data_IF_637802423818
#
_entry.id   IF_637802423818
#
_cell.length_a   1.000
_cell.length_b   1.000
_cell.length_c   1.000
_cell.angle_alpha   90.00
_cell.angle_beta   90.00
_cell.angle_gamma   90.00
#
_symmetry.space_group_name_H-M   'P 1'
#
loop_
_entity.id
_entity.type
_entity.pdbx_description
1 polymer ?
#
# COMPACT_ATOMS: atom_id res chain seq x y z
N UNK A 1 -46.33 -12.33 13.58
CA UNK A 1 -45.92 -11.21 12.71
C UNK A 1 -45.31 -9.91 14.00
N UNK A 2 -44.49 -9.90 14.12
CA UNK A 2 -43.26 -9.14 12.95
C UNK A 2 -42.20 -9.75 13.36
N UNK A 3 -40.73 -9.34 12.39
CA UNK A 3 -39.41 -9.23 12.53
C UNK A 3 -38.93 -7.67 12.54
N UNK A 4 -38.12 -7.49 13.67
CA UNK A 4 -37.25 -6.71 13.42
C UNK A 4 -35.67 -6.97 13.09
N UNK A 5 -35.19 -6.81 12.79
CA UNK A 5 -33.68 -7.16 11.83
C UNK A 5 -33.14 -6.28 12.83
N UNK A 6 -32.13 -6.64 13.47
CA UNK A 6 -30.89 -6.03 14.02
C UNK A 6 -29.87 -5.53 12.81
N UNK A 7 -29.82 -4.40 12.23
CA UNK A 7 -29.20 -4.16 11.36
C UNK A 7 -28.86 -2.40 11.58
N UNK A 8 -27.87 -2.69 12.64
CA UNK A 8 -27.61 -0.96 12.91
C UNK A 8 -26.42 -1.33 13.94
N UNK A 9 -25.02 -1.40 13.33
CA UNK A 9 -24.33 0.12 13.66
C UNK A 9 -23.62 0.87 12.31
N UNK A 10 -23.70 -0.09 10.76
CA UNK A 10 -23.08 -0.23 9.85
C UNK A 10 -23.38 0.56 8.85
N UNK A 11 -24.71 1.10 9.15
CA UNK A 11 -25.05 2.24 8.11
C UNK A 11 -24.80 3.46 8.65
N UNK A 12 -24.74 3.87 9.96
CA UNK A 12 -24.67 5.45 10.72
C UNK A 12 -22.58 5.65 10.26
N UNK A 13 -21.96 5.18 10.10
CA UNK A 13 -20.59 4.89 9.11
C UNK A 13 -20.24 5.47 8.36
N UNK A 14 -21.44 5.16 7.28
CA UNK A 14 -21.40 5.66 5.81
C UNK A 14 -22.20 6.59 5.31
N UNK A 15 -22.60 7.42 6.08
CA UNK A 15 -23.13 8.94 5.97
C UNK A 15 -21.99 9.85 5.70
N UNK A 16 -21.07 9.81 6.62
CA UNK A 16 -20.21 11.26 6.49
C UNK A 16 -19.09 10.75 5.57
N UNK A 17 -18.41 9.71 4.80
CA UNK A 17 -17.63 9.60 4.12
C UNK A 17 -17.65 10.69 2.55
N UNK A 18 -16.94 11.30 2.11
CA UNK A 18 -16.68 12.19 0.81
C UNK A 18 -16.72 10.59 -0.48
N UNK A 19 -16.99 11.42 -1.22
CA UNK A 19 -17.14 10.65 -2.21
C UNK A 19 -15.95 9.84 -2.49
N UNK A 20 -14.68 10.31 -2.58
CA UNK A 20 -13.42 10.08 -2.74
C UNK A 20 -13.17 8.53 -1.73
N UNK A 21 -13.62 8.90 -0.52
CA UNK A 21 -13.27 7.87 0.03
C UNK A 21 -14.34 6.54 -0.01
N UNK A 22 -15.16 7.08 -0.57
CA UNK A 22 -16.48 5.44 -0.74
C UNK A 22 -15.72 4.99 -1.81
N UNK A 23 -15.00 5.80 -3.35
CA UNK A 23 -14.39 5.15 -4.22
C UNK A 23 -13.72 4.17 -4.22
N UNK A 24 -12.60 4.88 -3.09
CA UNK A 24 -11.01 4.25 -2.39
C UNK A 24 -11.55 3.02 -2.10
N UNK A 25 -12.66 3.08 -1.02
CA UNK A 25 -12.79 1.87 -0.27
C UNK A 25 -13.45 0.42 -1.11
N UNK A 26 -14.30 1.14 -2.51
CA UNK A 26 -14.41 0.03 -3.07
C UNK A 26 -14.06 -0.92 -4.16
N UNK A 27 -12.95 -0.16 -4.31
CA UNK A 27 -12.06 -0.51 -5.27
C UNK A 27 -11.10 -1.55 -5.03
N UNK A 28 -11.15 -2.77 -5.64
CA UNK A 28 -9.98 -4.05 -4.92
C UNK A 28 -8.82 -3.20 -5.10
N UNK A 29 -7.90 -3.90 -3.55
CA UNK A 29 -6.64 -3.27 -3.36
C UNK A 29 -5.39 -4.80 -3.59
N UNK A 30 -4.17 -4.05 -4.36
CA UNK A 30 -3.53 -5.00 -4.85
C UNK A 30 -2.14 -4.95 -3.73
N UNK A 31 -1.46 -5.49 -3.17
CA UNK A 31 -0.20 -5.25 -2.73
C UNK A 31 1.22 -6.18 -3.44
N UNK A 32 1.58 -5.49 -4.37
CA UNK A 32 2.57 -5.80 -5.01
C UNK A 32 4.07 -6.06 -4.00
N UNK A 33 3.93 -7.54 -3.52
CA UNK A 33 4.93 -7.63 -2.72
C UNK A 33 6.66 -8.64 -3.05
N UNK A 34 7.57 -7.73 -2.38
CA UNK A 34 8.67 -8.64 -2.30
C UNK A 34 8.99 -9.18 -0.92
N UNK A 35 8.92 -10.19 -1.17
CA UNK A 35 10.38 -11.38 -0.14
C UNK A 35 11.57 -11.18 -0.10
N UNK A 36 12.12 -11.28 0.97
CA UNK A 36 13.63 -11.50 1.37
C UNK A 36 14.07 -12.35 2.06
N UNK A 37 14.55 -13.75 1.62
CA UNK A 37 15.23 -15.01 2.75
C UNK A 37 15.89 -14.42 2.91
N UNK A 38 16.68 -14.62 3.97
CA UNK A 38 18.17 -13.82 4.47
C UNK A 38 19.44 -15.53 4.97
N UNK A 39 20.36 -14.74 5.08
CA UNK A 39 21.54 -15.88 4.71
C UNK A 39 21.08 -17.10 5.78
N UNK A 40 20.79 -17.18 7.09
CA UNK A 40 20.19 -17.90 7.89
C UNK A 40 19.16 -19.13 7.04
N UNK A 41 18.61 -18.39 6.58
CA UNK A 41 17.26 -19.37 5.60
C UNK A 41 17.91 -20.47 4.64
N UNK A 42 19.27 -19.58 3.96
CA UNK A 42 20.28 -20.56 3.05
C UNK A 42 20.69 -21.81 3.74
N UNK A 43 21.05 -21.48 4.84
CA UNK A 43 21.91 -22.70 5.90
C UNK A 43 20.91 -23.55 6.23
N UNK A 44 18.95 -23.49 6.54
CA UNK A 44 18.51 -23.84 7.62
C UNK A 44 18.31 -25.03 6.33
N UNK A 45 17.91 -24.51 5.17
CA UNK A 45 17.29 -25.25 3.79
C UNK A 45 18.62 -26.46 2.92
N UNK A 46 19.80 -26.67 3.88
CA UNK A 46 20.53 -27.07 3.13
C UNK A 46 21.53 -26.49 1.76
N UNK A 47 20.91 -25.21 1.76
CA UNK A 47 21.35 -24.00 0.78
C UNK A 47 20.47 -24.70 -0.71
N UNK A 48 19.34 -25.36 -0.30
CA UNK A 48 18.50 -25.39 -1.57
C UNK A 48 17.62 -24.24 -2.16
N UNK A 49 18.12 -23.31 -3.00
CA UNK A 49 17.50 -22.53 -3.50
C UNK A 49 15.73 -22.84 -3.84
N UNK A 50 15.53 -23.88 -4.40
CA UNK A 50 14.29 -24.42 -5.20
C UNK A 50 13.72 -24.69 -3.44
N UNK A 51 14.26 -25.18 -2.43
CA UNK A 51 13.38 -25.59 -1.31
C UNK A 51 12.89 -24.44 -0.83
N UNK A 52 13.54 -23.07 -0.43
CA UNK A 52 13.37 -21.87 0.03
C UNK A 52 12.38 -21.18 -0.94
N UNK A 53 12.41 -21.73 -2.33
CA UNK A 53 11.45 -20.76 -2.97
C UNK A 53 9.90 -21.63 -3.00
N UNK A 54 9.76 -22.59 -3.25
CA UNK A 54 8.69 -23.72 -3.25
C UNK A 54 8.05 -22.89 -1.68
N UNK A 55 8.72 -23.09 -0.45
CA UNK A 55 8.38 -22.75 -0.04
C UNK A 55 7.69 -21.05 0.75
N UNK A 56 8.07 -19.94 0.12
CA UNK A 56 8.17 -19.40 -0.20
C UNK A 56 6.91 -18.73 -1.03
N UNK A 57 6.51 -19.44 -2.29
CA UNK A 57 5.04 -19.72 -2.68
C UNK A 57 4.09 -20.11 -1.88
N UNK A 58 4.59 -21.25 -1.42
CA UNK A 58 3.38 -21.87 -0.52
C UNK A 58 2.99 -20.43 0.76
N UNK A 59 3.82 -19.70 1.12
CA UNK A 59 3.69 -19.13 2.08
C UNK A 59 2.39 -18.07 1.36
N UNK A 60 2.79 -17.46 0.14
CA UNK A 60 1.75 -16.08 -0.51
C UNK A 60 0.42 -16.85 -0.85
N UNK A 61 0.69 -17.84 -1.59
CA UNK A 61 -0.60 -18.42 -2.07
C UNK A 61 -1.67 -18.62 -0.86
N UNK A 62 -1.17 -18.75 0.36
CA UNK A 62 -1.95 -18.84 1.99
C UNK A 62 -2.07 -17.52 2.29
N UNK A 63 -1.58 -16.19 1.96
CA UNK A 63 -1.88 -14.84 2.11
C UNK A 63 -2.98 -14.64 1.02
N UNK A 64 -2.73 -14.73 -0.06
CA UNK A 64 -3.97 -14.44 -0.74
C UNK A 64 -5.52 -15.61 0.01
N UNK A 65 -5.38 -16.36 0.07
CA UNK A 65 -6.77 -16.92 0.84
C UNK A 65 -6.82 -15.70 1.99
N UNK A 66 -6.08 -15.67 2.81
CA UNK A 66 -6.45 -14.88 4.51
C UNK A 66 -6.45 -13.26 3.73
N UNK A 67 -6.34 -12.71 2.87
CA UNK A 67 -6.67 -11.19 2.31
C UNK A 67 -7.90 -11.27 1.79
N UNK A 68 -8.07 -11.82 0.97
CA UNK A 68 -9.80 -12.09 0.48
C UNK A 68 -10.56 -11.27 0.70
N UNK A 69 -11.05 -11.54 2.14
CA UNK A 69 -12.06 -11.25 2.80
C UNK A 69 -12.28 -9.44 3.43
N UNK A 70 -10.79 -9.28 3.03
CA UNK A 70 -10.45 -7.31 3.12
C UNK A 70 -10.34 -6.96 1.76
N UNK A 71 -10.59 -8.17 1.00
CA UNK A 71 -10.63 -7.69 -1.01
C UNK A 71 -9.37 -6.77 -1.05
N UNK A 72 -8.33 -7.42 -0.75
CA UNK A 72 -6.93 -7.26 -0.75
C UNK A 72 -6.64 -8.90 -1.66
N UNK A 73 -5.72 -8.58 -2.60
CA UNK A 73 -4.86 -9.37 -3.48
C UNK A 73 -3.10 -9.20 -3.46
N UNK A 74 -2.76 -10.23 -2.85
CA UNK A 74 -0.89 -10.43 -2.84
C UNK A 74 -0.32 -10.87 -3.85
N UNK A 75 0.51 -10.25 -4.52
CA UNK A 75 1.08 -10.39 -5.29
C UNK A 75 2.57 -10.56 -5.28
N UNK A 76 3.04 -11.66 -4.91
CA UNK A 76 4.75 -11.73 -5.29
C UNK A 76 5.46 -11.07 -6.91
N UNK A 77 5.87 -10.21 -6.50
CA UNK A 77 6.45 -9.45 -7.71
C UNK A 77 8.15 -9.34 -7.62
N UNK A 78 8.47 -9.71 -6.52
CA UNK A 78 10.14 -9.85 -6.40
C UNK A 78 10.47 -11.51 -5.23
N UNK A 79 11.21 -12.00 -5.64
CA UNK A 79 12.01 -12.48 -4.49
C UNK A 79 13.73 -12.76 -4.23
N UNK A 80 13.88 -12.36 -3.39
CA UNK A 80 15.46 -12.35 -2.91
C UNK A 80 16.28 -12.88 -2.06
N UNK A 81 17.06 -13.74 -2.51
CA UNK A 81 17.42 -14.63 -1.38
C UNK A 81 18.68 -14.39 -1.33
N UNK A 82 19.48 -13.92 0.13
CA UNK A 82 20.85 -13.57 0.22
C UNK A 82 21.57 -15.03 0.60
N UNK A 83 21.93 -15.43 -0.66
CA UNK A 83 22.55 -16.85 -0.54
C UNK A 83 25.03 -16.85 -0.40
N UNK A 84 25.24 -15.20 -0.28
CA UNK A 84 25.98 -14.66 -0.08
C UNK A 84 26.83 -14.11 1.31
N UNK A 85 25.47 -14.23 2.29
CA UNK A 85 25.99 -13.16 3.46
C UNK A 85 24.23 -12.21 3.21
N UNK A 86 24.30 -11.89 4.90
CA UNK A 86 23.17 -11.10 5.06
C UNK A 86 23.67 -9.25 4.40
N UNK A 87 22.68 -8.54 3.23
CA UNK A 87 22.97 -7.54 3.21
C UNK A 87 22.49 -6.26 4.07
N UNK A 88 22.05 -6.63 5.63
CA UNK A 88 21.70 -6.24 6.85
C UNK A 88 22.39 -6.81 7.94
N UNK A 89 22.23 -6.04 9.02
CA UNK A 89 22.91 -7.15 10.22
C UNK A 89 21.53 -7.69 10.80
N UNK A 90 21.47 -8.73 10.85
CA UNK A 90 19.75 -9.34 11.14
C UNK A 90 21.02 -9.97 12.71
N UNK A 91 20.12 -9.60 13.54
CA UNK A 91 20.10 -9.95 15.26
C UNK A 91 18.85 -10.64 15.65
N UNK A 92 19.49 -11.07 16.83
CA UNK A 92 18.01 -11.78 17.77
C UNK A 92 16.72 -10.54 18.09
N UNK A 93 17.08 -8.78 18.11
CA UNK A 93 16.23 -8.27 18.17
C UNK A 93 15.40 -7.92 17.05
N UNK A 94 14.27 -8.23 17.14
CA UNK A 94 12.84 -7.85 16.00
C UNK A 94 13.14 -6.62 15.84
N UNK A 95 13.67 -5.41 17.04
CA UNK A 95 13.96 -4.29 16.66
C UNK A 95 14.54 -3.74 15.34
N UNK A 96 15.53 -3.64 15.90
CA UNK A 96 17.04 -3.93 15.22
C UNK A 96 17.30 -3.66 13.89
N UNK A 97 16.69 -5.05 13.95
CA UNK A 97 16.37 -6.33 12.74
C UNK A 97 15.44 -5.03 11.32
N UNK A 98 14.20 -4.87 11.95
CA UNK A 98 13.19 -4.25 11.20
C UNK A 98 13.84 -2.75 10.90
N UNK A 99 14.48 -2.04 11.92
CA UNK A 99 14.68 -0.67 11.11
C UNK A 99 15.82 -0.92 10.77
N UNK A 100 16.97 -1.72 9.85
CA UNK A 100 17.84 -2.00 9.56
C UNK A 100 17.18 -2.75 7.92
N UNK A 101 16.22 -3.18 8.39
CA UNK A 101 15.60 -3.96 6.76
C UNK A 101 14.90 -2.62 6.36
N UNK A 102 13.79 -2.21 6.77
CA UNK A 102 13.47 -0.76 6.52
C UNK A 102 14.47 0.16 5.55
N UNK A 103 15.30 0.58 6.49
CA UNK A 103 16.51 1.51 5.55
C UNK A 103 16.90 0.72 4.51
N UNK A 104 17.40 -0.32 4.75
CA UNK A 104 17.87 -1.26 3.30
C UNK A 104 16.94 -0.98 2.46
N UNK A 105 15.69 -1.19 2.31
CA UNK A 105 14.83 -1.35 1.57
C UNK A 105 14.39 0.23 0.56
N UNK A 106 14.83 1.36 2.11
CA UNK A 106 14.34 2.68 0.96
C UNK A 106 15.68 3.19 -0.02
N UNK A 107 16.87 2.56 0.59
CA UNK A 107 18.59 2.87 0.22
C UNK A 107 18.50 2.28 -1.09
N UNK A 108 18.05 0.77 -0.99
CA UNK A 108 18.67 -0.28 -2.04
C UNK A 108 17.54 -0.94 -2.52
N UNK A 109 16.79 -1.69 -2.18
CA UNK A 109 15.68 -2.36 -3.43
C UNK A 109 14.57 -1.44 -3.78
N UNK A 110 13.83 -0.65 -3.34
CA UNK A 110 13.57 0.85 -3.78
C UNK A 110 14.23 1.13 -5.16
N UNK A 111 14.99 1.57 -5.17
CA UNK A 111 16.12 1.95 -6.33
C UNK A 111 16.00 0.87 -7.27
N UNK A 112 15.61 -0.29 -7.23
CA UNK A 112 16.00 -1.61 -8.67
C UNK A 112 14.91 -2.72 -8.98
N UNK A 113 13.60 -2.16 -7.86
CA UNK A 113 12.81 -3.20 -8.02
C UNK A 113 11.46 -2.24 -7.58
N UNK A 114 10.22 -1.90 -7.58
CA UNK A 114 9.07 -0.96 -7.56
C UNK A 114 8.35 -2.34 -7.05
N UNK A 115 7.97 -2.02 -5.88
CA UNK A 115 6.83 -2.85 -5.15
C UNK A 115 6.25 -1.91 -4.16
N UNK A 116 5.25 -2.97 -3.62
CA UNK A 116 4.52 -2.23 -2.05
C UNK A 116 4.75 -2.07 -0.79
N UNK A 117 5.14 -3.32 -1.02
CA UNK A 117 5.56 -3.49 0.43
C UNK A 117 6.78 -4.88 0.98
N UNK A 118 7.80 -5.17 1.41
CA UNK A 118 8.58 -6.30 2.01
C UNK A 118 8.50 -7.08 3.23
N UNK A 119 8.50 -8.03 2.89
CA UNK A 119 8.59 -9.17 4.21
C UNK A 119 9.67 -9.74 4.11
N UNK A 120 11.02 -9.77 5.23
CA UNK A 120 12.14 -10.38 5.72
C UNK A 120 11.22 -11.70 6.37
N UNK A 121 12.24 -12.71 5.71
CA UNK A 121 11.99 -14.23 6.39
C UNK A 121 13.25 -14.44 6.56
N UNK A 122 13.34 -14.94 8.01
CA UNK A 122 14.59 -15.10 8.86
C UNK A 122 14.57 -16.35 9.29
N UNK A 123 15.37 -17.13 9.19
CA UNK A 123 15.97 -18.39 9.81
C UNK A 123 15.99 -17.80 11.56
N UNK A 124 16.64 -16.65 11.85
CA UNK A 124 17.27 -16.36 13.27
C UNK A 124 15.83 -16.56 14.27
N UNK A 125 16.20 -16.89 15.41
CA UNK A 125 15.34 -16.84 16.67
C UNK A 125 15.11 -15.62 17.29
N UNK A 126 14.17 -14.62 17.51
CA UNK A 126 14.10 -13.26 17.98
C UNK A 126 14.10 -13.50 19.37
N UNK A 127 14.75 -12.69 19.90
CA UNK A 127 14.50 -12.82 21.29
C UNK A 127 12.90 -12.42 21.94
N UNK A 128 12.53 -13.22 22.92
CA UNK A 128 11.08 -12.68 23.45
C UNK A 128 10.30 -14.32 22.59
N UNK A 129 8.65 -14.03 23.10
CA UNK A 129 7.82 -14.57 21.65
C UNK A 129 7.32 -14.63 20.58
N UNK A 130 8.09 -13.47 20.46
CA UNK A 130 7.40 -12.46 18.80
C UNK A 130 7.98 -13.31 17.95
N UNK A 131 7.20 -13.71 16.87
CA UNK A 131 7.96 -14.90 15.56
C UNK A 131 7.68 -13.61 14.68
N UNK A 132 7.59 -12.29 15.03
CA UNK A 132 7.52 -11.51 14.07
C UNK A 132 7.36 -9.84 14.41
N UNK A 133 7.84 -8.97 13.39
CA UNK A 133 7.51 -7.27 13.93
C UNK A 133 7.30 -6.91 12.61
N UNK A 134 6.01 -5.83 12.49
CA UNK A 134 6.33 -5.12 11.16
C UNK A 134 5.56 -3.50 11.73
N UNK A 135 5.67 -2.50 11.23
CA UNK A 135 5.42 -1.05 11.10
C UNK A 135 4.17 -0.69 11.37
N UNK A 136 3.29 -0.60 12.44
CA UNK A 136 2.08 -0.44 11.63
C UNK A 136 1.40 0.82 11.04
N UNK A 137 0.33 0.46 9.82
CA UNK A 137 -0.08 1.86 9.55
C UNK A 137 0.83 2.67 7.99
N UNK A 138 1.61 1.62 7.48
CA UNK A 138 2.76 2.29 7.29
C UNK A 138 2.89 1.43 6.04
N UNK A 139 1.68 0.95 5.30
CA UNK A 139 1.95 0.50 3.81
C UNK A 139 2.27 1.73 2.82
N UNK A 140 2.40 1.59 1.77
CA UNK A 140 3.45 2.37 0.77
C UNK A 140 4.66 2.85 1.22
N UNK A 141 4.70 3.14 2.46
CA UNK A 141 5.39 4.14 3.01
C UNK A 141 7.49 3.38 2.62
N UNK A 142 8.44 4.49 1.88
CA UNK A 142 9.59 3.55 1.39
C UNK A 142 10.53 3.21 2.21
N UNK A 143 10.61 3.86 3.47
CA UNK A 143 11.30 2.93 4.95
C UNK A 143 10.76 1.96 5.76
N UNK A 144 9.02 2.49 5.73
CA UNK A 144 8.47 2.04 6.69
C UNK A 144 7.54 1.01 6.25
N UNK A 145 7.14 0.39 4.89
CA UNK A 145 6.38 -0.36 4.09
C UNK A 145 7.31 -1.94 3.93
N UNK A 146 7.31 -2.23 5.67
CA UNK A 146 8.22 -3.24 5.68
C UNK A 146 7.59 -4.19 6.71
N UNK A 147 8.11 -5.61 7.34
CA UNK A 147 7.91 -6.43 8.03
C UNK A 147 8.75 -7.72 8.08
N UNK A 148 9.31 -8.20 9.17
CA UNK A 148 10.14 -9.69 9.36
C UNK A 148 9.23 -10.53 10.10
N UNK A 149 9.85 -11.64 9.84
CA UNK A 149 9.04 -12.69 10.00
C UNK A 149 9.84 -13.90 10.06
N UNK A 150 9.94 -14.53 11.53
CA UNK A 150 10.67 -15.45 11.52
C UNK A 150 10.25 -16.83 11.39
N UNK A 151 10.83 -17.84 10.68
CA UNK A 151 10.71 -19.15 10.26
C UNK A 151 10.25 -20.14 11.17
N UNK A 152 9.38 -19.58 11.94
CA UNK A 152 9.46 -20.32 13.29
C UNK A 152 8.63 -22.06 13.53
N UNK A 153 8.49 -21.84 12.17
CA UNK A 153 8.01 -23.57 12.18
C UNK A 153 8.01 -24.38 10.79
N UNK A 154 8.24 -25.75 10.62
CA UNK A 154 8.14 -26.57 9.56
C UNK A 154 6.63 -26.27 8.84
N UNK A 155 5.62 -26.29 9.24
CA UNK A 155 4.42 -26.03 8.91
C UNK A 155 4.31 -24.69 8.24
N UNK A 156 4.97 -24.47 6.85
CA UNK A 156 4.21 -23.04 6.26
C UNK A 156 3.32 -22.20 6.14
N UNK A 157 1.83 -23.39 6.60
CA UNK A 157 0.59 -22.22 7.01
C UNK A 157 0.68 -21.41 8.23
N UNK A 158 1.36 -21.56 9.60
CA UNK A 158 1.57 -21.17 10.36
C UNK A 158 2.64 -19.91 10.15
N UNK A 159 3.53 -19.62 9.67
CA UNK A 159 4.49 -18.74 8.60
C UNK A 159 3.89 -17.85 8.45
N UNK A 160 2.84 -18.11 7.28
CA UNK A 160 2.01 -17.34 6.63
C UNK A 160 1.08 -17.29 7.04
N UNK A 161 0.67 -17.07 8.39
CA UNK A 161 -0.12 -16.48 9.64
C UNK A 161 0.62 -15.36 9.73
N UNK A 162 1.58 -15.54 10.53
CA UNK A 162 2.73 -15.05 10.86
C UNK A 162 2.69 -13.48 9.96
N UNK A 163 3.67 -13.96 8.89
CA UNK A 163 3.47 -12.98 7.68
C UNK A 163 2.40 -12.08 7.28
N UNK A 164 1.25 -12.60 7.54
CA UNK A 164 -0.54 -12.01 7.48
C UNK A 164 -0.42 -10.79 8.75
N UNK A 165 0.01 -11.49 9.58
CA UNK A 165 -0.18 -10.62 10.73
C UNK A 165 0.51 -9.26 10.87
N UNK A 166 2.20 -9.18 10.87
CA UNK A 166 2.74 -8.31 10.40
C UNK A 166 2.60 -7.74 9.07
N UNK A 167 1.76 -7.87 7.60
CA UNK A 167 1.45 -7.16 6.94
C UNK A 167 0.07 -6.54 7.70
N UNK A 168 -0.67 -7.26 8.38
CA UNK A 168 -1.90 -6.38 9.00
C UNK A 168 -1.63 -5.47 9.44
N UNK A 169 -0.61 -5.17 10.21
CA UNK A 169 -0.02 -4.04 11.01
C UNK A 169 -0.04 -3.30 9.78
N UNK A 170 1.56 -3.83 9.07
CA UNK A 170 1.50 -2.77 7.85
C UNK A 170 -0.16 -1.63 7.32
N UNK A 171 -0.99 -2.44 6.99
CA UNK A 171 -2.46 -2.18 6.77
C UNK A 171 -3.17 -1.68 7.71
N UNK A 172 -2.54 -1.13 9.26
CA UNK A 172 -3.34 0.06 10.18
C UNK A 172 -3.98 -1.37 11.02
N UNK A 173 -3.64 -2.44 11.26
CA UNK A 173 -4.30 -3.18 12.17
C UNK A 173 -3.98 -3.42 13.69
N UNK A 174 -4.16 -3.31 14.68
CA UNK A 174 -3.83 -3.18 15.90
C UNK A 174 -4.26 -4.78 16.43
N UNK A 175 -3.53 -5.66 18.06
CA UNK A 175 -3.83 -6.73 18.27
C UNK A 175 -5.50 -6.95 18.83
N UNK A 176 -5.67 -7.76 18.93
CA UNK A 176 -7.13 -8.11 18.94
C UNK A 176 -7.12 -7.81 20.64
N UNK A 177 -8.04 -7.27 21.61
CA UNK A 177 -8.51 -7.25 22.42
C UNK A 177 -9.66 -8.53 22.98
N UNK A 178 -9.97 -7.92 24.44
CA UNK A 178 -10.66 -9.37 24.75
C UNK A 178 -12.14 -9.17 24.28
N UNK A 179 -12.67 -8.12 23.59
CA UNK A 179 -13.62 -7.92 22.82
C UNK A 179 -13.76 -8.33 21.35
N UNK A 180 -12.55 -8.75 20.74
CA UNK A 180 -12.45 -9.30 19.76
C UNK A 180 -13.07 -10.47 18.66
N UNK A 181 -13.74 -10.82 17.87
CA UNK A 181 -13.95 -11.93 17.46
C UNK A 181 -13.73 -12.39 16.44
N UNK A 182 -13.29 -13.23 15.82
CA UNK A 182 -13.19 -13.84 14.13
C UNK A 182 -14.22 -15.19 14.16
N UNK A 183 -14.88 -15.74 15.26
CA UNK A 183 -15.89 -16.68 15.34
C UNK A 183 -15.08 -18.15 15.30
N UNK A 184 -13.88 -18.28 15.72
CA UNK A 184 -12.60 -19.15 15.87
C UNK A 184 -11.86 -18.71 17.25
N UNK A 185 -11.20 -19.25 17.45
CA UNK A 185 -9.81 -20.01 18.77
C UNK A 185 -9.20 -18.86 19.04
N UNK A 186 -8.68 -18.27 17.58
CA UNK A 186 -7.78 -17.67 17.23
C UNK A 186 -7.53 -16.92 15.82
N UNK A 187 -7.65 -15.23 16.63
CA UNK A 187 -7.78 -14.86 14.88
C UNK A 187 -6.28 -14.30 14.97
N UNK A 188 -5.95 -13.82 13.39
CA UNK A 188 -4.79 -13.31 12.59
C UNK A 188 -3.80 -12.24 13.67
N UNK A 189 -4.94 -11.14 14.09
CA UNK A 189 -4.50 -10.43 14.82
C UNK A 189 -4.11 -10.59 16.46
N UNK A 190 -4.45 -11.68 17.01
CA UNK A 190 -3.94 -12.07 17.84
C UNK A 190 -2.74 -11.69 18.65
N UNK A 191 -2.26 -11.15 19.59
CA UNK A 191 -1.30 -10.87 19.91
C UNK A 191 0.02 -12.30 20.41
N UNK A 192 -0.71 -13.22 20.91
CA UNK A 192 0.13 -14.50 20.95
C UNK A 192 -0.21 -15.84 19.57
N UNK A 193 1.28 -15.76 20.05
CA UNK A 193 1.27 -17.34 18.65
C UNK A 193 0.11 -18.06 19.58
N UNK A 194 -0.63 -18.92 18.38
CA UNK A 194 -1.24 -20.35 18.67
C UNK A 194 -0.78 -21.25 17.50
N UNK A 195 -0.72 -22.65 17.91
CA UNK A 195 -0.65 -23.79 16.07
C UNK A 195 -1.98 -23.71 16.32
N UNK A 196 -3.53 -23.30 16.90
CA UNK A 196 -4.43 -23.86 16.26
C UNK A 196 -4.70 -22.18 15.82
N UNK A 197 -4.13 -21.74 14.84
CA UNK A 197 -4.89 -20.36 14.19
C UNK A 197 -5.46 -20.28 13.12
N UNK A 198 -6.52 -19.77 13.06
CA UNK A 198 -7.59 -19.22 11.63
C UNK A 198 -7.05 -18.38 11.06
N UNK A 199 -7.44 -18.76 9.28
CA UNK A 199 -7.39 -18.12 8.74
C UNK A 199 -8.35 -16.27 8.32
N UNK A 200 -8.76 -15.99 9.53
CA UNK A 200 -10.09 -15.08 9.70
C UNK A 200 -9.23 -14.25 10.60
N UNK A 201 -9.72 -12.50 9.94
CA UNK A 201 -9.31 -11.41 10.55
C UNK A 201 -10.57 -11.17 11.68
N UNK A 202 -10.41 -10.71 13.01
CA UNK A 202 -11.32 -10.22 13.92
C UNK A 202 -12.36 -8.95 13.27
N UNK A 203 -13.36 -9.11 13.85
CA UNK A 203 -14.44 -7.73 13.68
C UNK A 203 -13.47 -6.67 13.91
N UNK A 204 -12.88 -6.37 14.86
CA UNK A 204 -11.71 -4.96 15.70
C UNK A 204 -11.09 -5.40 14.30
N UNK A 205 -10.32 -6.33 13.85
CA UNK A 205 -9.19 -5.70 12.94
C UNK A 205 -9.82 -5.05 11.51
N UNK A 206 -10.73 -5.76 11.32
CA UNK A 206 -11.68 -5.54 9.89
C UNK A 206 -12.07 -3.52 9.92
N UNK A 207 -12.15 -3.09 11.08
CA UNK A 207 -12.83 -2.01 11.16
C UNK A 207 -11.36 -1.18 11.64
N UNK A 208 -10.55 -1.63 12.12
CA UNK A 208 -9.19 -0.99 12.66
C UNK A 208 -8.44 -0.48 11.35
N UNK A 209 -8.55 -1.72 10.12
CA UNK A 209 -8.02 -1.59 8.68
C UNK A 209 -8.90 -0.46 8.27
N UNK A 210 -10.38 -0.66 8.11
CA UNK A 210 -11.13 0.18 7.63
C UNK A 210 -10.87 1.85 7.64
N UNK A 211 -10.84 2.19 8.92
CA UNK A 211 -10.62 3.50 9.60
C UNK A 211 -8.94 3.86 8.78
N UNK A 212 -8.23 2.89 9.30
CA UNK A 212 -6.60 2.80 8.25
C UNK A 212 -6.70 3.72 6.72
N UNK A 213 -7.35 3.00 6.22
CA UNK A 213 -7.90 3.21 4.64
C UNK A 213 -8.66 4.39 4.06
N UNK A 214 -9.81 4.57 5.04
CA UNK A 214 -10.26 5.99 5.16
C UNK A 214 -9.57 7.53 5.57
N UNK A 215 -8.86 7.11 6.01
CA UNK A 215 -7.85 8.28 6.89
C UNK A 215 -6.19 8.30 5.72
N UNK A 216 -5.99 7.42 5.39
CA UNK A 216 -4.48 7.50 4.71
C UNK A 216 -4.98 7.57 3.30
N UNK A 217 -5.86 6.85 2.52
CA UNK A 217 -6.07 6.53 1.56
C UNK A 217 -4.59 5.76 0.42
N UNK A 218 -4.03 4.93 0.85
CA UNK A 218 -2.52 4.54 0.76
C UNK A 218 -2.57 4.31 -1.05
N UNK A 219 -2.02 5.16 -2.25
CA UNK A 219 -2.30 4.80 -3.10
C UNK A 219 -1.75 3.90 -4.16
N UNK A 220 -0.47 3.27 -3.44
CA UNK A 220 0.16 2.30 -4.03
C UNK A 220 -0.89 0.70 -4.32
N UNK A 221 -1.64 0.97 -3.61
CA UNK A 221 -2.16 -0.99 -3.28
C UNK A 221 -3.72 -0.81 -4.29
N UNK A 222 -3.73 0.28 -5.00
CA UNK A 222 -4.79 0.47 -5.91
C UNK A 222 -3.99 -0.05 -7.50
N UNK A 223 -3.03 -0.26 -7.70
CA UNK A 223 -2.64 -0.77 -9.10
C UNK A 223 -2.53 -2.50 -9.39
N UNK A 224 -3.21 -2.99 -10.19
CA UNK A 224 -3.87 -4.30 -10.25
C UNK A 224 -1.88 -4.60 -10.88
N UNK A 225 -1.02 -5.77 -10.16
CA UNK A 225 0.12 -5.69 -11.23
C UNK A 225 0.00 -6.57 -12.56
N UNK A 226 0.89 -6.15 -13.22
CA UNK A 226 0.62 -7.41 -14.59
C UNK A 226 1.27 -8.33 -14.58
N UNK A 227 0.43 -9.43 -15.06
CA UNK A 227 0.86 -11.03 -14.93
C UNK A 227 2.21 -11.18 -15.37
N UNK A 228 3.05 -10.87 -16.06
CA UNK A 228 3.95 -11.11 -16.37
C UNK A 228 5.28 -10.03 -14.84
N UNK A 229 4.80 -9.49 -13.95
CA UNK A 229 5.38 -8.92 -12.78
C UNK A 229 5.61 -9.82 -11.64
N UNK A 230 4.85 -11.04 -11.89
CA UNK A 230 4.05 -12.12 -10.81
C UNK A 230 5.49 -12.94 -11.10
N UNK A 231 6.23 -13.25 -9.97
CA UNK A 231 7.45 -14.41 -9.95
C UNK A 231 6.97 -15.62 -9.49
N UNK A 232 5.75 -16.25 -8.45
CA UNK A 232 5.39 -17.51 -8.43
C UNK A 232 5.03 -18.21 -9.48
N UNK A 233 5.16 -19.39 -9.67
CA UNK A 233 4.58 -19.95 -10.46
C UNK A 233 2.74 -20.12 -9.93
N UNK A 234 2.07 -19.91 -11.36
CA UNK A 234 1.08 -19.77 -11.29
C UNK A 234 0.11 -21.02 -10.91
N UNK A 235 -0.95 -20.44 -9.88
CA UNK A 235 -1.45 -21.35 -8.63
C UNK A 235 -3.33 -20.91 -8.64
N UNK A 236 -4.25 -21.64 -10.00
CA UNK A 236 -5.12 -22.36 -10.48
C UNK A 236 -5.82 -22.14 -8.93
N UNK A 237 -7.20 -21.17 -8.61
CA UNK A 237 -7.93 -20.98 -7.66
C UNK A 237 -7.31 -20.38 -6.30
N UNK A 238 -6.22 -19.59 -6.32
CA UNK A 238 -5.57 -18.50 -5.52
C UNK A 238 -6.23 -17.33 -5.48
N UNK A 239 -7.10 -16.82 -6.34
CA UNK A 239 -7.96 -15.87 -6.40
C UNK A 239 -7.61 -14.66 -7.61
N UNK A 240 -5.82 -14.84 -8.10
CA UNK A 240 -5.25 -14.40 -8.44
C UNK A 240 -4.71 -14.65 -10.24
N UNK A 241 -5.61 -14.19 -11.16
CA UNK A 241 -4.90 -14.18 -12.49
C UNK A 241 -3.62 -14.16 -12.80
N UNK A 242 -3.09 -15.31 -12.75
CA UNK A 242 -1.70 -15.38 -13.32
C UNK A 242 -1.26 -15.92 -14.35
N UNK A 243 0.16 -16.09 -15.02
CA UNK A 243 0.15 -15.96 -16.54
C UNK A 243 -0.12 -17.80 -16.90
N UNK A 244 -0.75 -17.60 -17.85
CA UNK A 244 -1.67 -18.82 -18.43
C UNK A 244 -2.83 -18.84 -17.94
N UNK A 245 -3.41 -18.43 -16.97
CA UNK A 245 -5.06 -18.40 -16.60
C UNK A 245 -5.41 -17.40 -17.62
N UNK A 246 -6.59 -17.58 -17.42
CA UNK A 246 -8.20 -16.61 -18.65
C UNK A 246 -8.51 -16.16 -17.17
N UNK A 247 -8.72 -16.87 -16.33
CA UNK A 247 -10.01 -16.33 -15.21
C UNK A 247 -9.79 -17.29 -13.85
N UNK A 248 -9.58 -16.64 -12.41
CA UNK A 248 -9.27 -17.41 -11.42
C UNK A 248 -10.16 -16.79 -10.38
N UNK A 249 -11.62 -17.51 -9.77
CA UNK A 249 -12.91 -17.69 -9.03
C UNK A 249 -12.69 -18.06 -8.04
N UNK A 250 -10.87 -19.22 -7.36
CA UNK A 250 -11.00 -20.13 -6.02
C UNK A 250 -11.14 -21.18 -6.42
N UNK A 251 -11.65 -22.60 -5.71
CA UNK A 251 -11.72 -23.63 -5.75
C UNK A 251 -13.03 -23.83 -6.43
N UNK A 252 -13.28 -24.80 -6.92
CA UNK A 252 -14.58 -25.31 -7.53
C UNK A 252 -16.08 -25.34 -6.46
N UNK A 253 -15.87 -25.71 -5.08
CA UNK A 253 -16.84 -25.36 -3.81
C UNK A 253 -16.91 -23.94 -4.22
N UNK A 254 -16.25 -23.19 -3.75
CA UNK A 254 -16.48 -21.54 -3.64
C UNK A 254 -16.28 -20.43 -4.64
N UNK A 255 -16.60 -20.97 -5.95
CA UNK A 255 -16.53 -19.92 -7.48
C UNK A 255 -17.86 -19.87 -7.10
N UNK A 256 -18.40 -18.67 -7.34
CA UNK A 256 -19.94 -18.25 -7.94
C UNK A 256 -19.54 -17.63 -9.50
N UNK A 257 -18.02 -17.40 -10.03
CA UNK A 257 -17.99 -16.73 -11.30
C UNK A 257 -18.68 -17.74 -12.01
N UNK A 258 -19.64 -17.44 -13.01
CA UNK A 258 -19.99 -18.21 -13.90
C UNK A 258 -19.52 -18.00 -15.37
N UNK A 259 -18.60 -17.25 -15.40
CA UNK A 259 -17.60 -17.11 -16.71
C UNK A 259 -16.69 -18.41 -16.32
N UNK A 260 -16.19 -18.59 -15.24
CA UNK A 260 -15.17 -19.34 -15.23
C UNK A 260 -15.17 -20.68 -14.54
N UNK A 261 -14.36 -21.88 -15.27
CA UNK A 261 -14.01 -22.84 -15.13
C UNK A 261 -12.98 -23.46 -13.56
N UNK A 262 -13.23 -23.05 -12.15
CA UNK A 262 -12.44 -22.94 -11.48
C UNK A 262 -11.49 -24.14 -10.96
N UNK A 263 -11.71 -25.52 -11.69
CA UNK A 263 -11.08 -26.63 -11.92
C UNK A 263 -9.85 -25.86 -12.51
N UNK A 264 -9.94 -25.38 -14.01
CA UNK A 264 -9.28 -25.60 -14.76
C UNK A 264 -8.68 -24.18 -15.16
N UNK A 265 -9.42 -22.73 -14.41
CA UNK A 265 -8.92 -21.40 -14.50
C UNK A 265 -9.15 -20.82 -16.23
N UNK A 266 -9.80 -21.37 -16.64
CA UNK A 266 -10.33 -20.97 -18.22
C UNK A 266 -11.32 -20.85 -18.29
N UNK A 267 -12.04 -19.53 -19.11
CA UNK A 267 -13.41 -18.97 -19.63
C UNK A 267 -13.86 -20.19 -19.92
N UNK A 268 -15.20 -20.35 -19.34
CA UNK A 268 -16.23 -21.06 -19.73
C UNK A 268 -16.89 -20.83 -21.73
N UNK A 269 -16.85 -21.85 -22.17
CA UNK A 269 -17.19 -21.83 -23.44
C UNK A 269 -18.42 -20.81 -23.34
N UNK A 270 -18.20 -19.80 -24.53
CA UNK A 270 -18.93 -18.53 -24.68
C UNK A 270 -18.81 -17.51 -24.02
N UNK A 271 -18.01 -17.38 -22.73
CA UNK A 271 -17.46 -16.23 -22.23
C UNK A 271 -16.41 -15.34 -22.87
N UNK A 272 -16.40 -14.41 -23.01
CA UNK A 272 -14.94 -13.29 -23.59
C UNK A 272 -14.03 -12.61 -22.63
N UNK A 273 -14.79 -13.03 -21.19
CA UNK A 273 -14.08 -12.56 -19.90
C UNK A 273 -14.44 -12.73 -18.47
N UNK A 274 -13.63 -12.98 -17.63
CA UNK A 274 -14.37 -13.80 -16.22
C UNK A 274 -13.90 -12.71 -15.12
N UNK A 275 -12.72 -11.83 -15.10
CA UNK A 275 -12.72 -10.52 -13.93
C UNK A 275 -12.80 -9.27 -15.20
N UNK A 276 -12.68 -8.37 -14.09
CA UNK A 276 -12.28 -6.28 -15.16
C UNK A 276 -13.89 -5.95 -14.91
N UNK A 277 -13.11 -4.54 -15.02
CA UNK A 277 -14.25 -3.40 -14.88
C UNK A 277 -15.28 -3.36 -16.02
N UNK A 278 -14.62 -3.78 -17.06
CA UNK A 278 -15.06 -3.96 -18.13
C UNK A 278 -15.37 -5.79 -19.05
N UNK A 279 -16.18 -6.22 -18.18
CA UNK A 279 -16.32 -7.04 -17.97
C UNK A 279 -17.93 -6.97 -17.10
N UNK A 280 -19.22 -7.83 -17.93
CA UNK A 280 -20.32 -7.89 -17.98
C UNK A 280 -21.16 -9.12 -18.19
N UNK A 281 -21.20 -9.76 -17.77
CA UNK A 281 -22.20 -11.01 -18.13
C UNK A 281 -21.62 -11.39 -18.94
N UNK A 282 -20.11 -12.03 -18.41
CA UNK A 282 -19.36 -13.03 -19.20
C UNK A 282 -18.90 -12.48 -20.65
N UNK A 283 -19.01 -10.78 -20.99
CA UNK A 283 -19.18 -10.45 -22.22
C UNK A 283 -18.17 -8.95 -22.26
N UNK A 284 -17.04 -8.50 -22.89
CA UNK A 284 -16.62 -7.07 -23.02
C UNK A 284 -18.06 -6.47 -23.19
N UNK A 285 -17.64 -5.41 -22.27
CA UNK A 285 -18.25 -3.75 -22.25
C UNK A 285 -17.98 -3.53 -23.49
N UNK A 286 -19.84 -2.65 -24.63
CA UNK A 286 -18.96 -2.30 -25.62
C UNK A 286 -17.95 -0.58 -24.97
N UNK A 287 -17.82 -0.44 -26.58
CA UNK A 287 -16.60 0.39 -26.45
C UNK A 287 -17.18 2.03 -25.64
N UNK A 288 -16.28 2.83 -24.79
CA UNK A 288 -16.37 3.60 -24.55
C UNK A 288 -17.75 3.93 -23.48
N UNK A 289 -17.77 2.39 -23.02
CA UNK A 289 -18.72 2.33 -21.83
C UNK A 289 -17.35 3.20 -20.29
N UNK A 290 -17.62 4.20 -19.19
CA UNK A 290 -17.01 4.47 -18.51
C UNK A 290 -16.28 3.61 -17.54
N UNK A 291 -15.36 3.32 -17.06
CA UNK A 291 -14.52 2.02 -16.23
C UNK A 291 -14.08 2.81 -15.03
N UNK A 292 -13.40 3.86 -15.52
CA UNK A 292 -13.05 4.74 -14.48
C UNK A 292 -13.62 5.97 -14.53
N UNK A 293 -14.53 6.58 -13.67
CA UNK A 293 -14.78 8.12 -13.58
C UNK A 293 -13.24 8.84 -13.32
N UNK A 294 -13.63 10.08 -13.69
CA UNK A 294 -12.67 11.02 -13.43
C UNK A 294 -12.60 11.29 -11.80
N UNK A 295 -11.51 11.48 -10.98
CA UNK A 295 -11.23 11.78 -10.01
C UNK A 295 -10.96 13.47 -9.93
N UNK A 296 -11.87 14.33 -10.41
CA UNK A 296 -11.78 15.85 -9.82
C UNK A 296 -11.30 16.57 -11.22
N UNK A 297 -10.60 17.70 -11.36
CA UNK A 297 -10.78 18.07 -12.29
C UNK A 297 -9.24 17.58 -13.45
N UNK A 298 -7.89 17.60 -13.20
CA UNK A 298 -6.99 17.18 -13.36
C UNK A 298 -6.76 15.57 -14.07
N UNK A 299 -8.02 15.51 -13.67
CA UNK A 299 -8.28 13.61 -14.32
C UNK A 299 -9.03 13.38 -15.38
N UNK A 300 -8.90 12.32 -16.19
CA UNK A 300 -10.33 12.18 -17.54
C UNK A 300 -11.03 10.78 -16.85
N UNK A 301 -11.67 10.65 -17.45
CA UNK A 301 -12.43 9.44 -17.55
C UNK A 301 -11.92 8.59 -18.11
N UNK A 302 -11.71 6.96 -17.94
CA UNK A 302 -11.24 5.67 -18.57
C UNK A 302 -12.45 5.07 -19.31
N UNK A 303 -12.32 4.68 -20.41
CA UNK A 303 -13.69 3.85 -21.04
C UNK A 303 -13.03 2.73 -21.40
N UNK A 304 -14.09 1.42 -21.92
CA UNK A 304 -13.96 0.24 -21.61
C UNK A 304 -13.42 0.17 -23.27
N UNK A 305 -12.55 -0.83 -24.52
CA UNK A 305 -12.32 -0.52 -25.62
C UNK A 305 -13.51 -1.44 -26.45
N UNK A 306 -14.39 -1.79 -25.43
CA UNK A 306 -15.05 -3.18 -26.73
C UNK A 306 -14.39 -4.68 -26.79
N UNK A 307 -13.38 -4.35 -26.98
CA UNK A 307 -12.16 -5.53 -26.62
C UNK A 307 -11.22 -6.12 -25.72
N UNK A 308 -11.54 -5.41 -24.55
CA UNK A 308 -10.83 -5.98 -23.54
C UNK A 308 -11.75 -6.07 -21.88
N UNK A 309 -11.66 -6.65 -21.38
CA UNK A 309 -12.00 -6.80 -19.77
C UNK A 309 -11.30 -5.75 -18.59
N UNK A 310 -10.39 -5.28 -18.87
CA UNK A 310 -9.70 -4.54 -18.10
C UNK A 310 -10.29 -2.80 -18.61
N UNK A 311 -10.31 -2.22 -17.78
CA UNK A 311 -9.80 -0.78 -18.14
C UNK A 311 -8.70 0.08 -18.67
N UNK A 312 -8.52 0.41 -19.64
CA UNK A 312 -6.94 1.26 -19.97
C UNK A 312 -6.32 1.58 -19.01
N UNK A 313 -4.98 2.06 -19.15
CA UNK A 313 -4.05 2.69 -18.10
C UNK A 313 -4.98 4.34 -18.05
N UNK A 314 -4.94 4.54 -16.68
CA UNK A 314 -4.89 5.68 -16.23
C UNK A 314 -4.80 6.95 -16.82
N UNK A 315 -5.45 7.82 -17.33
CA UNK A 315 -5.09 9.09 -17.91
C UNK A 315 -5.71 9.79 -17.30
N UNK A 316 -4.33 10.97 -17.27
CA UNK A 316 -4.83 12.40 -16.67
C UNK A 316 -4.86 13.25 -17.70
N UNK A 317 -5.23 14.63 -16.85
CA UNK A 317 -4.90 15.38 -18.33
C UNK A 317 -3.58 15.99 -18.03
N UNK A 318 -3.12 16.61 -19.10
CA UNK A 318 -2.21 17.12 -19.13
C UNK A 318 -1.35 18.21 -17.95
N UNK A 319 0.07 18.06 -17.79
CA UNK A 319 0.78 18.33 -16.50
C UNK A 319 0.94 20.11 -17.07
N UNK A 320 0.58 21.05 -16.27
CA UNK A 320 0.62 22.52 -16.56
C UNK A 320 -1.06 23.19 -16.90
N UNK A 321 -2.12 21.96 -16.89
CA UNK A 321 -3.48 22.46 -16.94
C UNK A 321 -3.55 22.90 -15.60
N UNK A 322 -4.20 24.70 -15.66
CA UNK A 322 -5.06 25.08 -14.75
C UNK A 322 -6.18 24.62 -14.09
N UNK A 323 -5.79 24.44 -12.40
CA UNK A 323 -6.65 24.03 -12.00
C UNK A 323 -6.97 25.02 -10.22
N UNK A 324 -8.08 24.34 -9.80
CA UNK A 324 -8.95 25.12 -8.61
C UNK A 324 -8.59 26.55 -8.79
N UNK A 325 -9.42 26.99 -10.02
CA UNK A 325 -9.36 28.15 -10.07
C UNK A 325 -7.91 29.11 -10.27
N UNK A 326 -7.52 28.76 -11.20
CA UNK A 326 -6.07 28.87 -11.16
C UNK A 326 -5.10 28.75 -9.90
N UNK A 327 -5.46 28.72 -9.41
CA UNK A 327 -4.84 28.31 -7.78
C UNK A 327 -3.59 27.00 -7.84
N UNK A 328 -3.45 26.49 -8.47
CA UNK A 328 -2.15 25.69 -9.07
C UNK A 328 -2.31 25.17 -10.59
N UNK A 329 -1.38 24.15 -11.05
CA UNK A 329 -1.29 23.52 -12.20
C UNK A 329 -1.73 21.83 -11.93
N UNK A 330 -2.28 20.82 -13.17
CA UNK A 330 -2.40 20.02 -13.11
C UNK A 330 -1.02 18.73 -13.16
N UNK A 331 -0.75 18.35 -12.14
CA UNK A 331 0.27 17.54 -12.17
C UNK A 331 -0.22 15.52 -11.54
N UNK A 332 0.22 14.57 -12.51
CA UNK A 332 0.20 13.81 -12.54
C UNK A 332 -1.39 13.40 -11.98
N UNK A 333 -2.41 13.91 -12.53
CA UNK A 333 -4.01 13.82 -12.30
C UNK A 333 -4.39 14.43 -11.16
N UNK A 334 -3.10 14.66 -10.50
CA UNK A 334 -3.60 15.73 -9.06
C UNK A 334 -3.66 17.79 -9.33
N UNK A 335 -4.30 18.20 -8.18
CA UNK A 335 -3.72 19.44 -8.28
C UNK A 335 -3.23 20.06 -6.92
N UNK A 336 -1.72 20.19 -6.86
CA UNK A 336 -0.79 20.44 -5.96
C UNK A 336 -0.84 21.86 -5.65
N UNK A 337 -1.33 22.32 -4.24
CA UNK A 337 -1.05 23.46 -3.72
C UNK A 337 -0.87 23.73 -2.60
N UNK A 338 -0.08 24.86 -2.25
CA UNK A 338 0.65 24.82 -0.72
C UNK A 338 -0.55 25.25 0.39
N UNK A 339 -1.71 25.61 -0.08
CA UNK A 339 -2.55 25.57 1.05
C UNK A 339 -3.30 24.05 1.48
N UNK A 340 -3.28 23.57 0.64
CA UNK A 340 -3.63 22.02 0.92
C UNK A 340 -2.36 20.78 1.66
N UNK A 341 -1.25 21.18 1.35
CA UNK A 341 -0.38 21.01 1.86
C UNK A 341 -0.08 21.49 3.39
N UNK A 342 -0.37 22.63 3.88
CA UNK A 342 -0.54 22.91 4.85
C UNK A 342 -1.22 22.36 6.00
N UNK A 343 -2.65 22.35 5.33
CA UNK A 343 -3.76 21.79 5.96
C UNK A 343 -3.24 20.37 6.14
N UNK A 344 -3.16 19.54 4.92
CA UNK A 344 -2.83 17.88 5.12
C UNK A 344 -1.17 18.04 6.54
N UNK A 345 -0.80 19.04 6.75
CA UNK A 345 0.46 18.56 7.50
C UNK A 345 0.43 18.88 8.85
N UNK A 346 -0.51 20.28 9.04
CA UNK A 346 -0.84 21.06 10.45
C UNK A 346 -2.36 20.40 10.85
N UNK A 347 -3.04 20.27 9.84
CA UNK A 347 -4.65 20.35 10.18
C UNK A 347 -5.35 21.55 9.70
N UNK A 348 -6.73 21.57 9.69
CA UNK A 348 -7.88 22.46 9.18
C UNK A 348 -7.55 24.03 9.36
N UNK A 349 -6.89 24.12 10.30
CA UNK A 349 -6.80 25.80 10.58
C UNK A 349 -5.59 26.26 10.04
N UNK A 350 -4.77 25.25 9.35
CA UNK A 350 -3.40 25.39 8.96
C UNK A 350 -3.61 26.80 7.27
N UNK A 351 -2.86 27.53 7.06
CA UNK A 351 -2.85 28.12 5.94
C UNK A 351 -0.70 28.10 5.20
N UNK A 352 -1.14 29.10 4.68
CA UNK A 352 -0.06 28.87 3.38
C UNK A 352 0.83 30.59 4.55
N UNK A 353 2.48 30.04 4.82
CA UNK A 353 2.88 31.12 5.30
C UNK A 353 3.44 32.66 4.69
N UNK A 354 2.98 33.49 4.73
CA UNK A 354 3.79 34.88 4.51
C UNK A 354 5.26 34.30 3.55
N UNK A 355 5.82 34.81 2.50
CA UNK A 355 6.42 34.85 1.53
C UNK A 355 8.01 34.94 2.00
N UNK A 356 7.92 36.13 3.06
CA UNK A 356 9.22 36.51 3.73
C UNK A 356 9.68 35.20 4.58
N UNK A 357 8.81 34.48 5.26
CA UNK A 357 9.05 32.57 5.68
C UNK A 357 10.27 32.05 4.82
N UNK A 358 9.76 31.99 3.16
CA UNK A 358 9.97 31.37 2.36
C UNK A 358 11.64 31.46 2.36
N UNK A 359 12.33 32.72 2.04
CA UNK A 359 13.44 33.32 2.29
C UNK A 359 14.49 32.24 3.17
N UNK A 360 14.18 32.25 4.32
CA UNK A 360 14.80 30.55 4.95
C UNK A 360 15.60 29.51 4.10
N UNK A 361 14.79 29.23 3.00
CA UNK A 361 15.49 28.27 2.11
C UNK A 361 16.88 28.80 1.32
N UNK A 362 16.70 29.83 1.83
CA UNK A 362 18.65 30.25 0.91
C UNK A 362 19.49 30.05 1.79
N UNK A 363 19.41 29.29 2.99
CA UNK A 363 20.06 28.98 4.01
C UNK A 363 20.75 27.99 4.01
N UNK A 364 20.46 27.20 2.70
CA UNK A 364 20.89 25.76 2.54
C UNK A 364 21.63 25.03 4.30
N UNK A 365 20.32 25.53 5.04
CA UNK A 365 20.51 24.97 6.49
C UNK A 365 20.04 23.39 6.34
N UNK A 366 19.90 22.98 7.90
CA UNK A 366 19.13 21.45 8.05
C UNK A 366 17.78 21.54 7.76
N UNK A 367 16.90 22.43 7.28
CA UNK A 367 15.55 22.26 6.99
C UNK A 367 15.03 23.50 5.50
N UNK A 368 16.46 24.44 5.83
CA UNK A 368 15.69 25.51 4.52
C UNK A 368 17.00 24.91 3.59
N UNK A 369 16.03 24.48 2.14
CA UNK A 369 16.97 23.85 1.33
C UNK A 369 16.33 24.06 0.56
N UNK A 370 16.46 23.56 -1.15
CA UNK A 370 15.65 23.02 -2.11
C UNK A 370 15.87 21.73 -2.61
N UNK A 371 17.39 21.35 -2.46
CA UNK A 371 17.18 19.43 -3.35
C UNK A 371 18.69 19.64 -2.36
N UNK A 372 18.59 18.27 -2.61
CA UNK A 372 20.20 17.04 -2.25
C UNK A 372 20.85 16.44 -3.39
N UNK A 373 22.26 17.34 -2.95
CA UNK A 373 23.04 16.58 -4.23
C UNK A 373 23.97 15.02 -3.29
N UNK A 374 24.27 14.28 -3.56
CA UNK A 374 25.16 13.13 -2.50
C UNK A 374 25.34 13.88 -1.43
N UNK A 375 23.48 13.87 -0.69
CA UNK A 375 23.52 13.95 0.82
C UNK A 375 24.10 15.70 1.44
N UNK A 376 24.29 16.38 0.19
CA UNK A 376 24.79 17.82 0.59
C UNK A 376 23.25 18.22 0.48
N UNK A 377 22.86 19.05 0.95
CA UNK A 377 21.70 20.35 1.30
C UNK A 377 22.05 21.44 0.27
N UNK A 378 21.54 21.61 -1.05
CA UNK A 378 21.92 23.21 -1.68
C UNK A 378 20.74 23.61 -1.45
N UNK A 379 20.99 25.02 -1.03
CA UNK A 379 20.14 26.21 -0.61
C UNK A 379 19.18 26.68 -2.03
N UNK A 380 18.25 27.05 -2.09
CA UNK A 380 17.53 27.63 -2.98
C UNK A 380 18.18 29.08 -3.79
N UNK A 381 17.95 29.31 -4.52
CA UNK A 381 18.19 30.42 -5.74
C UNK A 381 16.88 31.54 -5.10
N UNK A 382 17.26 33.04 -5.26
CA UNK A 382 16.13 33.70 -4.90
C UNK A 382 14.71 33.43 -5.64
N UNK A 383 14.67 33.16 -6.99
CA UNK A 383 13.68 32.74 -7.67
C UNK A 383 13.34 31.34 -7.61
N UNK A 384 13.75 30.45 -6.64
CA UNK A 384 13.60 28.98 -6.37
C UNK A 384 12.95 29.03 -5.10
N UNK A 385 12.57 30.05 -4.16
CA UNK A 385 12.87 30.17 -2.56
C UNK A 385 11.37 29.47 -2.08
N UNK A 386 10.84 29.28 -3.27
CA UNK A 386 8.60 28.84 -3.12
C UNK A 386 9.02 27.57 -3.50
N UNK A 387 9.92 26.33 -3.84
CA UNK A 387 10.16 25.45 -3.93
C UNK A 387 11.06 24.09 -3.21
N UNK A 388 11.66 25.03 -1.83
CA UNK A 388 12.11 24.52 -1.13
C UNK A 388 11.19 23.86 0.45
N UNK A 389 11.30 24.15 1.38
CA UNK A 389 10.91 23.90 2.52
C UNK A 389 9.60 24.85 2.57
N UNK A 390 8.64 24.22 2.56
CA UNK A 390 6.96 24.46 3.07
C UNK A 390 6.78 25.31 4.45
N UNK A 391 6.25 26.26 4.13
CA UNK A 391 6.36 27.11 5.23
C UNK A 391 4.27 27.53 5.44
N UNK A 392 4.27 27.22 6.76
CA UNK A 392 2.63 27.08 7.01
C UNK A 392 2.60 28.08 8.06
N UNK A 393 1.16 28.87 8.47
CA UNK A 393 0.60 29.93 9.75
C UNK A 393 -0.43 28.45 10.02
N UNK A 394 0.15 28.19 11.37
CA UNK A 394 -1.44 27.53 12.18
C UNK A 394 -2.24 28.55 12.89
N UNK A 395 -3.14 28.62 12.20
CA UNK A 395 -4.16 29.74 13.23
C UNK A 395 -4.71 29.36 14.37
N UNK A 396 -4.17 27.82 14.80
CA UNK A 396 -4.74 28.10 16.37
C UNK A 396 -4.72 28.08 16.90
N UNK A 397 -5.62 28.75 18.34
CA UNK A 397 -5.65 29.46 19.95
C UNK A 397 -4.18 28.89 20.73
N UNK A 398 -2.94 30.04 20.86
CA UNK A 398 -2.14 29.72 21.09
C UNK A 398 -0.75 29.12 20.48
N UNK A 399 -0.45 29.27 19.27
CA UNK A 399 0.07 29.28 18.37
C UNK A 399 0.87 30.40 17.63
N UNK A 400 1.78 31.02 18.03
CA UNK A 400 2.64 32.27 17.66
C UNK A 400 3.53 32.44 16.85
N UNK A 401 3.57 30.92 15.85
CA UNK A 401 4.75 30.99 15.26
C UNK A 401 4.32 31.26 13.72
N UNK A 402 5.15 32.68 13.05
CA UNK A 402 4.77 32.75 11.84
C UNK A 402 5.23 31.77 10.25
N UNK A 403 6.37 31.37 10.65
CA UNK A 403 7.01 30.47 9.93
C UNK A 403 6.98 28.74 10.47
N UNK A 404 5.89 28.36 10.20
CA UNK A 404 5.61 27.13 10.76
C UNK A 404 6.64 26.05 10.21
N UNK A 405 7.58 25.04 10.22
CA UNK A 405 7.83 24.18 9.21
C UNK A 405 7.35 22.33 9.57
N UNK A 406 7.52 21.48 8.91
CA UNK A 406 7.17 20.09 9.15
C UNK A 406 8.55 19.73 8.80
N UNK A 407 9.13 18.88 9.67
CA UNK A 407 10.21 18.48 9.62
C UNK A 407 10.47 17.28 10.49
N UNK A 408 11.00 15.93 9.73
CA UNK A 408 11.50 14.93 10.50
C UNK A 408 13.09 14.68 10.05
N UNK A 409 13.93 13.91 11.09
CA UNK A 409 15.01 13.46 10.71
C UNK A 409 14.95 11.93 9.69
N UNK A 410 14.02 11.38 10.00
CA UNK A 410 13.38 10.29 9.39
C UNK A 410 13.62 10.51 7.85
N UNK A 411 12.56 11.18 7.54
CA UNK A 411 12.45 11.59 5.97
C UNK A 411 12.36 13.32 5.94
N UNK A 412 13.27 13.63 5.80
CA UNK A 412 13.64 15.30 5.51
C UNK A 412 13.20 15.68 4.03
N UNK A 413 12.15 14.92 3.10
CA UNK A 413 11.64 15.47 1.98
C UNK A 413 10.54 15.72 2.71
N UNK A 414 10.14 14.96 3.74
CA UNK A 414 8.51 15.51 4.04
C UNK A 414 8.78 17.21 4.70
N UNK A 415 7.30 17.31 4.09
CA UNK A 415 7.34 18.85 4.10
C UNK A 415 8.27 20.32 3.52
N UNK A 416 9.05 19.61 2.53
CA UNK A 416 9.59 20.37 1.34
C UNK A 416 8.03 20.37 0.59
N UNK A 417 8.14 21.58 -0.60
CA UNK A 417 7.01 21.37 -0.96
C UNK A 417 6.94 20.85 -2.40
N UNK A 418 5.42 20.25 -2.74
CA UNK A 418 5.39 19.12 -3.68
C UNK A 418 5.83 19.22 -4.67
N UNK A 419 6.38 18.19 -5.58
CA UNK A 419 6.75 18.25 -6.97
C UNK A 419 5.12 18.86 -8.24
N UNK A 420 5.08 19.83 -8.97
CA UNK A 420 3.97 19.98 -9.58
C UNK A 420 3.44 21.78 -9.10
N UNK A 421 3.65 22.30 -7.73
CA UNK A 421 3.09 22.92 -7.21
C UNK A 421 3.19 24.45 -7.75
N UNK A 422 2.26 25.02 -7.58
CA UNK A 422 2.39 26.27 -8.15
C UNK A 422 3.39 27.18 -7.58
N UNK A 423 4.55 27.91 -8.01
CA UNK A 423 5.02 28.71 -6.57
C UNK A 423 4.83 30.16 -7.91
N UNK A 424 4.48 30.47 -8.65
CA UNK A 424 4.30 31.98 -9.33
C UNK A 424 3.01 32.07 -10.27
N UNK A 425 2.53 33.01 -11.11
CA UNK A 425 1.60 32.82 -11.87
C UNK A 425 2.41 32.52 -13.29
N UNK A 426 2.19 31.05 -14.23
CA UNK A 426 2.68 30.40 -15.32
C UNK A 426 3.72 29.26 -14.83
N UNK A 427 4.06 29.41 -13.73
CA UNK A 427 5.46 28.57 -12.87
C UNK A 427 4.97 27.88 -11.86
N UNK A 428 5.44 26.25 -12.17
CA UNK A 428 5.87 25.28 -11.31
C UNK A 428 7.06 24.86 -10.17
N UNK A 429 7.19 24.23 -9.11
CA UNK A 429 7.91 23.44 -9.12
C UNK A 429 7.58 22.18 -9.53
#
# INVERSE_FOLDING_TARGET
QTNWESDEPFKASQLNLTPEQRTYLKSKKYIELVIVADYIMFWKYDHDLSTIRTRIYEIVNTLNVIYRVLNIYVALVGLEIWCKGNLINVTSSAYDTLDSFGEWREKDLLNRKRHDNAQLLTGIDFSGAAAGRGYVGRMCQPKYSVGIVQDHNKIYLLVASAMAHEMGHNLGMDHDGIHCTCGAKSCIMSGILRCETSYLFSDCSREAHRKYLINNMPQCILNKPLKTDIVSPPVCGNYFVEVGEECDCGSPRNCQDQCCDAATCKLRPGAQCGEGVCCYQCKFKRAGTVCRPANGECDVSDHCTGQSAECPTDQFQRNGQPCQNNNGYCYNGTCPILGKQCISLFGASATVAQDACFQYNLLGNHYGYCRKENNTKIACEPEDVKCGRLYCLDNSPGHNNPCQIYYTPIDENKGMVDPGTKCEDGKVC
#
